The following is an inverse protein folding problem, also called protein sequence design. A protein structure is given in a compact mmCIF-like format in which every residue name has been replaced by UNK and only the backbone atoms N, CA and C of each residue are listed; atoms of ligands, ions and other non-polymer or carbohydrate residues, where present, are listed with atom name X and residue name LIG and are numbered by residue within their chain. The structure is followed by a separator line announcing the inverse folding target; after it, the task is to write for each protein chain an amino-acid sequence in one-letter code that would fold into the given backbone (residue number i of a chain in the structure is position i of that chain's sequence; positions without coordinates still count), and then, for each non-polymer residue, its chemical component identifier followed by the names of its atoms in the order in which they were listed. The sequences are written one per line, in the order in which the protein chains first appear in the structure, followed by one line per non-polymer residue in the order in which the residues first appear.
data_IF_400048025074
#
_entry.id   IF_400048025074
#
_cell.length_a   1.000
_cell.length_b   1.000
_cell.length_c   1.000
_cell.angle_alpha   90.00
_cell.angle_beta   90.00
_cell.angle_gamma   90.00
#
_symmetry.space_group_name_H-M   'P 1'
#
loop_
_entity.id
_entity.type
_entity.pdbx_description
1 polymer ?
#
# COMPACT_ATOMS: atom_id res chain seq x y z
N UNK A 1 -8.62 -11.32 -8.29
CA UNK A 1 -9.35 -11.33 -6.85
C UNK A 1 -9.01 -11.28 -5.98
N UNK A 2 -8.39 -11.34 -4.99
CA UNK A 2 -8.08 -11.03 -3.65
C UNK A 2 -7.63 -9.70 -3.57
N UNK A 3 -6.60 -9.23 -3.98
CA UNK A 3 -5.90 -7.90 -4.15
C UNK A 3 -6.77 -6.81 -5.11
N UNK A 4 -7.66 -7.36 -6.08
CA UNK A 4 -8.50 -6.27 -6.71
C UNK A 4 -9.80 -5.57 -5.67
N UNK A 5 -10.00 -7.00 -4.63
CA UNK A 5 -10.65 -6.43 -3.44
C UNK A 5 -10.82 -5.82 -2.59
N UNK A 6 -9.04 -5.76 -2.22
CA UNK A 6 -8.19 -4.39 -1.69
C UNK A 6 -8.31 -3.34 -2.72
N UNK A 7 -7.82 -3.24 -3.89
CA UNK A 7 -7.56 -2.09 -4.44
C UNK A 7 -8.97 -1.34 -4.74
N UNK A 8 -10.15 -1.95 -4.97
CA UNK A 8 -11.18 -1.65 -4.64
C UNK A 8 -11.74 -0.79 -3.77
N UNK A 9 -11.57 -1.55 -2.09
CA UNK A 9 -11.55 -0.84 -1.05
C UNK A 9 -10.82 0.47 -0.65
N UNK A 10 -9.80 0.28 -0.73
CA UNK A 10 -8.69 1.42 -1.25
C UNK A 10 -9.80 2.59 -1.60
N UNK A 11 -9.92 2.87 -2.60
CA UNK A 11 -10.77 3.67 -3.52
C UNK A 11 -11.87 4.11 -2.98
N UNK A 12 -12.65 3.50 -2.67
CA UNK A 12 -13.96 3.87 -1.75
C UNK A 12 -13.63 4.43 -0.57
N UNK A 13 -12.57 4.12 -0.01
CA UNK A 13 -12.07 4.79 0.96
C UNK A 13 -11.56 5.70 1.19
N UNK A 14 -11.55 6.70 -0.16
CA UNK A 14 -10.85 7.90 -0.62
C UNK A 14 -8.96 8.18 -0.99
N UNK A 15 -8.50 6.96 -1.18
CA UNK A 15 -7.18 6.89 -2.54
C UNK A 15 -7.32 7.60 -3.29
N UNK A 16 -6.82 8.18 -3.45
CA UNK A 16 -6.79 9.03 -5.20
C UNK A 16 -6.59 7.46 -6.27
N UNK A 17 -5.66 6.94 -5.63
CA UNK A 17 -5.94 5.71 -6.43
C UNK A 17 -5.09 4.31 -5.65
N UNK A 18 -5.31 3.24 -6.70
CA UNK A 18 -4.66 1.80 -6.04
C UNK A 18 -4.22 0.98 -7.14
N UNK A 19 -2.96 0.45 -7.42
CA UNK A 19 -3.13 -0.51 -8.18
C UNK A 19 -1.97 -1.85 -7.54
N UNK A 20 -1.67 -2.94 -8.17
CA UNK A 20 -0.68 -4.41 -8.06
C UNK A 20 0.42 -3.47 -8.38
N UNK A 21 1.55 -4.56 -7.71
CA UNK A 21 2.99 -3.94 -7.34
C UNK A 21 3.53 -5.18 -7.85
N UNK A 22 4.66 -4.89 -9.00
CA UNK A 22 5.44 -5.99 -9.76
C UNK A 22 4.91 -6.40 -10.51
N UNK A 23 4.70 -7.71 -11.41
CA UNK A 23 4.30 -8.24 -12.85
C UNK A 23 3.00 -8.78 -12.39
N UNK A 24 2.41 -8.85 -11.39
CA UNK A 24 1.00 -9.13 -11.28
C UNK A 24 1.07 -10.48 -10.47
N UNK A 25 0.05 -11.18 -10.18
CA UNK A 25 -0.41 -12.81 -9.86
C UNK A 25 -0.43 -13.05 -8.39
N UNK A 26 -0.13 -11.91 -7.40
CA UNK A 26 -0.35 -12.16 -5.68
C UNK A 26 0.69 -10.73 -5.55
N UNK A 27 1.29 -11.59 -4.16
CA UNK A 27 1.77 -10.27 -2.98
C UNK A 27 1.03 -8.77 -2.45
N UNK A 28 1.62 -8.00 -3.07
CA UNK A 28 1.11 -6.98 -2.49
C UNK A 28 0.22 -5.56 -3.41
N UNK A 29 -0.18 -4.17 -2.76
CA UNK A 29 -0.79 -3.35 -3.65
C UNK A 29 -0.25 -2.37 -3.05
N UNK A 30 -0.62 -0.95 -3.93
CA UNK A 30 -0.08 -0.27 -3.55
C UNK A 30 -1.38 0.82 -3.11
N UNK A 31 -1.70 1.91 -2.68
CA UNK A 31 -2.61 2.89 -2.64
C UNK A 31 -2.02 3.92 -2.27
N UNK A 32 -2.47 5.28 -2.78
CA UNK A 32 -2.04 6.43 -2.89
C UNK A 32 -3.22 7.54 -2.26
N UNK A 33 -2.88 7.67 -0.84
CA UNK A 33 -4.01 8.37 0.17
C UNK A 33 -3.57 9.71 0.86
N UNK A 34 -2.70 10.64 0.79
CA UNK A 34 -2.23 12.10 1.15
C UNK A 34 -3.66 12.32 1.82
N UNK A 35 -3.80 12.46 3.43
CA UNK A 35 -4.85 12.85 3.95
C UNK A 35 -5.78 11.71 4.25
N UNK A 36 -6.00 11.17 4.05
CA UNK A 36 -7.29 9.46 3.98
C UNK A 36 -6.33 8.35 4.78
N UNK A 37 -4.87 8.82 5.07
CA UNK A 37 -4.36 7.38 5.54
C UNK A 37 -5.42 6.23 6.39
N UNK A 38 -5.61 6.53 7.37
CA UNK A 38 -6.28 5.75 7.95
C UNK A 38 -7.75 5.25 7.88
N UNK A 39 -8.43 5.79 6.89
CA UNK A 39 -9.71 5.46 6.64
C UNK A 39 -9.31 4.80 5.25
N UNK A 40 -8.25 4.64 4.79
CA UNK A 40 -7.93 3.83 3.47
C UNK A 40 -7.47 2.00 4.78
N UNK A 41 -6.62 2.46 5.30
CA UNK A 41 -6.02 1.50 6.19
C UNK A 41 -7.37 0.16 6.66
N UNK A 42 -8.20 1.53 7.32
CA UNK A 42 -9.54 0.25 8.11
C UNK A 42 -10.13 -0.21 7.01
N UNK A 43 -10.86 0.75 5.87
CA UNK A 43 -11.21 -0.33 4.71
C UNK A 43 -10.39 -1.60 4.21
N UNK A 44 -8.86 -1.38 3.84
CA UNK A 44 -8.07 -2.53 3.84
C UNK A 44 -8.67 -3.53 4.72
N UNK A 45 -8.25 -3.56 5.83
CA UNK A 45 -8.23 -4.39 7.17
C UNK A 45 -9.61 -4.87 7.02
N UNK A 46 -10.92 -4.30 6.63
CA UNK A 46 -12.39 -4.71 6.85
C UNK A 46 -12.15 -5.96 5.48
N UNK A 47 -11.45 -5.93 4.44
CA UNK A 47 -11.36 -7.03 3.61
C UNK A 47 -10.61 -7.75 3.82
N UNK A 48 -9.51 -7.90 5.02
CA UNK A 48 -8.50 -8.70 5.02
C UNK A 48 -7.23 -8.30 4.88
N UNK A 49 -7.08 -7.44 4.34
CA UNK A 49 -5.39 -7.18 4.00
C UNK A 49 -5.14 -6.83 5.47
N UNK A 50 -3.96 -6.81 5.15
CA UNK A 50 -2.57 -6.13 6.11
C UNK A 50 -2.21 -4.89 5.70
N UNK A 51 -2.47 -3.54 5.63
CA UNK A 51 -2.05 -2.43 5.73
C UNK A 51 -0.54 -1.99 6.50
N UNK A 52 0.43 -1.76 5.36
CA UNK A 52 1.80 -1.00 6.13
C UNK A 52 1.92 0.43 5.43
N UNK A 53 1.83 1.43 6.13
CA UNK A 53 1.88 3.03 5.95
C UNK A 53 3.49 3.34 5.74
N UNK A 54 3.56 3.42 4.79
CA UNK A 54 4.93 3.71 4.54
C UNK A 54 4.83 5.32 3.44
N UNK A 55 6.00 5.90 3.92
CA UNK A 55 6.45 7.01 3.21
C UNK A 55 6.85 7.01 1.58
N UNK A 56 6.76 7.81 0.69
CA UNK A 56 7.61 7.80 -0.40
C UNK A 56 8.53 8.92 -0.25
N UNK A 57 10.09 8.12 -0.55
CA UNK A 57 11.19 8.48 -0.80
C UNK A 57 11.83 8.27 0.29
N UNK A 58 13.31 8.35 0.44
CA UNK A 58 14.21 7.83 1.44
C UNK A 58 15.68 7.48 1.15
N UNK A 59 16.41 7.60 2.05
CA UNK A 59 17.92 7.17 1.45
C UNK A 59 17.70 5.40 0.99
N UNK A 60 18.66 5.62 0.21
CA UNK A 60 18.69 4.65 -1.11
C UNK A 60 20.11 3.50 0.35
N UNK A 61 20.79 2.45 -0.46
CA UNK A 61 21.71 2.03 0.16
C UNK A 61 22.87 2.62 0.63
N UNK A 62 23.15 2.34 1.95
CA UNK A 62 23.97 3.00 2.60
C UNK A 62 25.36 2.05 3.09
N UNK A 63 26.82 1.95 2.32
CA UNK A 63 27.92 1.40 2.34
C UNK A 63 28.60 1.88 3.76
N UNK A 64 28.70 1.42 5.08
CA UNK A 64 29.38 1.70 6.42
C UNK A 64 30.67 0.73 5.95
N UNK A 65 32.05 1.75 6.28
CA UNK A 65 33.62 0.41 6.41
C UNK A 65 32.91 -0.59 7.52
N UNK A 66 33.39 -1.51 7.62
CA UNK A 66 34.00 -2.35 8.31
C UNK A 66 34.41 -2.27 9.20
N UNK A 67 33.82 -2.69 10.68
CA UNK A 67 34.69 -2.24 12.01
C UNK A 67 35.85 -3.12 12.38
#
# INVERSE_FOLDING_TARGET
PALERLIRAAREAGAYGAKLTGGGGGGCMLALCPGRVEEVRRGIRREGGRPLPVRLGGEGLRVGEKL
#
